data_IF_339653426961
#
_entry.id   IF_339653426961
#
_cell.length_a   1.000
_cell.length_b   1.000
_cell.length_c   1.000
_cell.angle_alpha   90.00
_cell.angle_beta   90.00
_cell.angle_gamma   90.00
#
_symmetry.space_group_name_H-M   'P 1'
#
loop_
_entity.id
_entity.type
_entity.pdbx_description
1 polymer ?
#
# COMPACT_ATOMS: atom_id res chain seq x y z
N UNK A 1 -19.39 14.16 -14.81
CA UNK A 1 -18.18 14.30 -15.08
C UNK A 1 -17.29 13.15 -13.87
N UNK A 2 -16.47 12.30 -14.14
CA UNK A 2 -16.35 11.08 -13.10
C UNK A 2 -15.30 11.74 -12.32
N UNK A 3 -16.06 11.48 -10.91
CA UNK A 3 -15.07 12.34 -9.51
C UNK A 3 -13.75 11.52 -8.94
N UNK A 4 -13.03 10.74 -9.68
CA UNK A 4 -12.24 9.69 -9.73
C UNK A 4 -11.15 9.54 -11.16
N UNK A 5 -10.54 10.73 -11.06
CA UNK A 5 -9.07 10.42 -11.29
C UNK A 5 -8.01 9.57 -10.95
N UNK A 6 -7.56 8.93 -11.85
CA UNK A 6 -6.38 8.01 -11.32
C UNK A 6 -5.16 8.43 -10.67
N UNK A 7 -5.18 9.64 -10.50
CA UNK A 7 -4.38 10.96 -9.54
C UNK A 7 -4.74 10.59 -7.91
N UNK A 8 -5.95 10.87 -7.87
CA UNK A 8 -6.27 10.90 -6.44
C UNK A 8 -7.06 9.29 -5.71
N UNK A 9 -6.87 8.06 -6.35
CA UNK A 9 -6.22 7.22 -6.32
C UNK A 9 -5.36 6.48 -5.99
N UNK A 10 -4.27 6.54 -6.55
CA UNK A 10 -2.82 6.13 -6.48
C UNK A 10 -1.75 6.95 -5.27
N UNK A 11 -2.84 8.21 -4.82
CA UNK A 11 -1.76 8.97 -4.23
C UNK A 11 -0.83 9.41 -5.23
N UNK A 12 -0.85 10.77 -5.05
CA UNK A 12 -0.28 11.98 -5.84
C UNK A 12 1.75 11.49 -5.21
N UNK A 13 2.31 11.15 -5.60
CA UNK A 13 3.61 10.45 -5.17
C UNK A 13 4.52 10.98 -5.64
N UNK A 14 4.79 12.02 -5.82
CA UNK A 14 5.69 13.70 -7.04
C UNK A 14 6.90 12.95 -6.13
N UNK A 15 7.52 13.45 -6.83
CA UNK A 15 9.08 13.68 -6.73
C UNK A 15 9.92 11.88 -5.59
N UNK A 16 9.55 11.23 -6.92
CA UNK A 16 9.89 9.81 -6.25
C UNK A 16 11.22 9.39 -6.58
N UNK A 17 12.04 9.24 -4.91
CA UNK A 17 13.29 9.11 -4.99
C UNK A 17 14.05 7.60 -4.63
N UNK A 18 14.71 7.33 -5.21
CA UNK A 18 15.33 5.92 -5.11
C UNK A 18 16.27 5.73 -4.05
N UNK A 19 16.12 4.63 -2.87
CA UNK A 19 17.08 4.31 -2.25
C UNK A 19 17.18 3.10 -2.37
N UNK A 20 18.47 2.42 -1.20
CA UNK A 20 18.83 0.94 -1.43
C UNK A 20 18.76 0.79 0.28
N UNK A 21 18.00 -0.02 0.53
CA UNK A 21 17.34 -1.26 1.29
C UNK A 21 18.74 -1.40 2.79
N UNK A 22 18.84 -0.77 3.83
CA UNK A 22 19.89 -1.17 4.27
C UNK A 22 19.29 -1.99 5.93
N UNK A 23 18.57 -1.61 6.16
CA UNK A 23 17.77 -1.86 7.60
C UNK A 23 16.52 -1.99 7.90
N UNK A 24 15.81 -2.39 8.98
CA UNK A 24 14.28 -2.28 9.44
C UNK A 24 14.29 -2.12 10.93
N UNK A 25 15.01 -1.00 11.64
CA UNK A 25 15.11 -1.58 13.26
C UNK A 25 13.72 -1.51 14.33
N UNK A 26 12.66 -1.08 13.06
CA UNK A 26 11.37 -1.50 13.79
C UNK A 26 10.55 -1.27 12.79
N UNK A 27 9.10 -1.95 13.03
CA UNK A 27 7.60 -2.00 12.37
C UNK A 27 7.56 -1.01 11.62
N UNK A 28 7.69 0.29 11.83
CA UNK A 28 7.62 1.69 11.14
C UNK A 28 8.66 2.22 10.57
N UNK A 29 9.97 1.86 10.29
CA UNK A 29 10.92 2.43 10.17
C UNK A 29 11.85 1.91 9.57
N UNK A 30 12.33 2.09 8.02
CA UNK A 30 13.62 1.98 7.56
C UNK A 30 14.48 3.01 7.42
N UNK A 31 15.74 1.60 7.27
CA UNK A 31 17.18 2.64 6.96
C UNK A 31 17.64 2.15 5.78
N UNK A 32 17.93 2.97 5.24
CA UNK A 32 18.43 3.31 3.51
C UNK A 32 19.65 4.12 2.94
N UNK A 33 19.89 3.90 1.95
CA UNK A 33 20.72 4.78 1.79
C UNK A 33 20.45 5.43 0.01
N UNK A 34 20.40 7.01 0.21
CA UNK A 34 20.55 7.90 -0.32
C UNK A 34 21.32 8.52 -1.51
N UNK A 35 21.84 8.59 -2.65
CA UNK A 35 22.71 9.88 -2.93
C UNK A 35 24.18 9.22 -2.40
N UNK A 36 24.16 8.24 -1.44
CA UNK A 36 25.29 7.73 -1.13
C UNK A 36 25.34 8.35 1.12
N UNK A 37 24.27 8.39 1.38
CA UNK A 37 23.75 9.01 2.73
C UNK A 37 23.28 7.82 3.30
N UNK A 38 23.41 7.96 4.38
CA UNK A 38 22.40 7.07 5.59
C UNK A 38 20.99 8.12 6.17
N UNK A 39 20.17 7.59 5.24
CA UNK A 39 18.97 8.25 5.78
C UNK A 39 17.97 7.04 6.62
N UNK A 40 16.55 7.77 7.08
CA UNK A 40 15.44 7.53 7.55
C UNK A 40 14.37 7.41 7.00
N UNK A 41 13.71 6.30 6.80
CA UNK A 41 12.60 7.28 6.56
C UNK A 41 11.14 5.98 7.02
N UNK A 42 9.96 6.33 6.65
CA UNK A 42 8.96 6.06 7.34
C UNK A 42 8.21 4.78 6.86
N UNK A 43 7.81 3.78 7.35
CA UNK A 43 7.59 2.82 6.82
C UNK A 43 5.97 2.38 6.79
N UNK A 44 4.71 2.95 6.06
CA UNK A 44 3.20 2.66 6.49
C UNK A 44 2.88 1.50 6.16
N UNK A 45 3.50 0.31 6.45
CA UNK A 45 3.46 -1.19 6.34
C UNK A 45 3.63 -2.02 7.78
N UNK A 46 2.86 -2.07 8.93
CA UNK A 46 3.50 -2.95 10.03
C UNK A 46 3.50 -4.55 9.75
N UNK A 47 3.75 -4.72 8.20
CA UNK A 47 3.59 -6.57 8.30
C UNK A 47 5.10 -7.14 8.40
N UNK A 48 5.41 -8.23 7.98
CA UNK A 48 6.30 -8.63 8.27
C UNK A 48 7.66 -8.65 7.08
N UNK A 49 6.89 -8.64 5.77
CA UNK A 49 7.80 -8.24 4.42
C UNK A 49 8.84 -8.74 4.43
N UNK A 50 9.07 -10.13 4.95
CA UNK A 50 10.53 -10.66 4.88
C UNK A 50 11.38 -10.99 3.45
N UNK A 51 10.26 -11.68 2.51
CA UNK A 51 10.74 -11.43 1.24
C UNK A 51 10.84 -10.81 0.03
N UNK A 52 10.39 -9.06 0.73
CA UNK A 52 10.20 -7.68 0.03
C UNK A 52 11.64 -6.55 0.96
N UNK A 53 11.61 -7.13 1.57
CA UNK A 53 12.72 -5.82 2.30
C UNK A 53 13.85 -6.72 3.06
N UNK A 54 14.69 -7.19 1.99
CA UNK A 54 15.80 -7.59 1.97
C UNK A 54 17.16 -6.86 1.68
N UNK A 55 18.52 -6.63 2.38
CA UNK A 55 19.59 -5.63 2.22
C UNK A 55 20.14 -5.53 0.86
N UNK A 56 19.99 -4.41 0.39
CA UNK A 56 20.20 -3.90 -0.94
C UNK A 56 19.48 -4.00 -2.27
N UNK A 57 17.82 -3.84 -1.63
CA UNK A 57 17.09 -3.74 -2.65
C UNK A 57 16.46 -2.56 -2.67
N UNK A 58 16.54 -2.16 -3.72
CA UNK A 58 15.44 -0.73 -4.22
C UNK A 58 14.54 -0.25 -3.41
N UNK A 59 14.47 1.06 -3.01
CA UNK A 59 12.86 1.62 -2.69
C UNK A 59 12.92 2.53 -3.21
N UNK A 60 11.72 2.78 -3.58
CA UNK A 60 11.17 4.08 -3.73
C UNK A 60 10.35 4.67 -2.79
N UNK A 61 10.83 6.11 -2.36
CA UNK A 61 10.66 7.20 -1.31
C UNK A 61 9.33 8.14 -2.22
N UNK A 62 8.91 8.96 -1.33
CA UNK A 62 8.49 10.15 -1.03
C UNK A 62 8.96 11.07 -0.22
N UNK A 63 9.04 12.72 -0.74
CA UNK A 63 9.21 13.26 0.30
C UNK A 63 8.15 14.12 1.22
N UNK A 64 8.30 14.20 2.79
CA UNK A 64 7.14 14.84 3.10
C UNK A 64 7.20 16.71 2.87
N UNK A 65 5.81 16.87 2.74
CA UNK A 65 6.16 18.32 2.70
C UNK A 65 6.19 19.11 3.95
N UNK A 66 5.90 18.80 4.85
CA UNK A 66 5.02 19.11 6.48
C UNK A 66 6.18 18.20 7.47
N UNK A 67 7.51 18.39 7.01
CA UNK A 67 8.68 17.83 7.88
C UNK A 67 9.13 18.18 9.45
N UNK A 68 8.04 19.41 9.90
CA UNK A 68 8.00 20.47 10.99
C UNK A 68 7.07 18.98 11.86
N UNK A 69 6.38 18.38 11.32
CA UNK A 69 5.38 17.55 12.28
C UNK A 69 5.63 16.45 12.44
N UNK A 70 6.75 15.41 11.48
CA UNK A 70 7.09 14.41 11.30
C UNK A 70 8.95 14.25 12.05
N UNK A 71 8.75 12.45 12.24
CA UNK A 71 10.60 12.58 12.57
C UNK A 71 10.84 11.74 11.68
N UNK A 72 10.52 12.18 10.44
CA UNK A 72 11.26 11.11 9.50
C UNK A 72 10.80 11.95 8.17
N UNK A 73 11.92 12.42 7.15
CA UNK A 73 11.43 13.54 5.89
C UNK A 73 10.98 12.63 4.55
N UNK A 74 11.11 11.64 5.21
CA UNK A 74 10.77 10.14 3.62
C UNK A 74 9.71 9.42 4.40
N UNK A 75 8.91 8.99 3.49
CA UNK A 75 8.00 7.92 3.34
C UNK A 75 8.03 7.14 2.43
N UNK A 76 8.67 5.86 2.60
CA UNK A 76 8.38 4.39 1.25
C UNK A 76 7.18 4.20 0.88
N UNK A 77 7.36 4.44 0.00
CA UNK A 77 5.90 4.36 -1.11
C UNK A 77 6.16 2.72 -1.55
N UNK A 78 6.86 2.32 -2.05
CA UNK A 78 7.36 0.96 -2.77
C UNK A 78 8.65 0.17 -2.68
N UNK A 79 8.95 -1.33 -2.88
CA UNK A 79 10.02 -1.74 -2.70
C UNK A 79 10.21 -2.41 -4.03
N UNK A 80 11.20 -2.82 -5.01
CA UNK A 80 11.31 -3.11 -6.26
C UNK A 80 11.45 -4.86 -6.07
N UNK A 81 10.83 -5.12 -6.73
CA UNK A 81 10.82 -7.16 -6.68
C UNK A 81 11.27 -7.59 -7.95
N UNK A 82 11.67 -8.16 -8.46
CA UNK A 82 12.30 -8.63 -10.12
C UNK A 82 11.28 -7.67 -11.02
N UNK A 83 12.08 -6.71 -10.71
CA UNK A 83 11.92 -5.21 -12.03
C UNK A 83 10.39 -4.80 -11.44
N UNK A 84 9.69 -5.19 -11.01
CA UNK A 84 8.89 -4.39 -10.72
C UNK A 84 8.34 -3.89 -9.20
N UNK A 85 7.45 -2.54 -8.79
CA UNK A 85 7.74 -1.64 -8.34
C UNK A 85 6.79 -2.56 -7.36
N UNK A 86 6.09 -2.86 -5.86
CA UNK A 86 5.45 -3.36 -5.36
C UNK A 86 5.00 -2.19 -4.36
N UNK A 87 3.93 -1.89 -4.50
CA UNK A 87 3.48 -0.62 -3.09
C UNK A 87 3.55 -1.40 -1.80
N UNK A 88 4.08 -0.77 -0.84
CA UNK A 88 4.18 -0.74 0.80
C UNK A 88 3.12 -0.32 1.34
N UNK A 89 2.27 1.11 0.50
CA UNK A 89 1.29 2.13 1.40
C UNK A 89 0.34 1.34 1.76
N UNK A 90 -0.17 0.76 2.92
CA UNK A 90 -1.37 -0.27 2.96
C UNK A 90 -2.36 0.69 3.15
N UNK A 91 -2.45 1.79 3.40
CA UNK A 91 -4.02 2.59 3.04
C UNK A 91 -4.08 2.73 1.84
N UNK A 92 -3.46 3.23 1.22
CA UNK A 92 -3.35 3.07 -0.76
C UNK A 92 -3.52 1.78 -1.75
N UNK A 93 -2.85 0.84 -0.88
CA UNK A 93 -4.00 -0.41 -1.52
C UNK A 93 -5.02 -0.40 -1.10
N UNK A 94 -5.96 -0.56 -0.08
CA UNK A 94 -6.96 -0.36 0.33
C UNK A 94 -7.98 0.66 -0.65
N UNK A 95 -7.75 1.99 -0.42
CA UNK A 95 -8.22 2.59 -1.64
C UNK A 95 -8.35 2.28 -2.76
N UNK A 96 -6.93 1.76 -3.74
CA UNK A 96 -7.14 1.35 -4.75
C UNK A 96 -7.86 -0.03 -5.29
N UNK A 97 -8.02 -1.16 -4.13
CA UNK A 97 -9.00 -2.12 -4.39
C UNK A 97 -10.62 -1.45 -4.28
N UNK A 98 -10.58 -0.53 -3.47
CA UNK A 98 -11.55 0.11 -3.18
C UNK A 98 -12.01 0.22 -4.98
N UNK A 99 -11.35 1.40 -5.40
CA UNK A 99 -12.03 1.94 -6.56
C UNK A 99 -12.24 0.94 -7.52
N UNK A 100 -11.14 -0.28 -7.74
CA UNK A 100 -10.83 -1.26 -8.87
C UNK A 100 -12.40 -2.30 -8.63
N UNK A 101 -13.08 -2.28 -7.28
CA UNK A 101 -14.50 -3.08 -7.15
C UNK A 101 -15.72 -2.28 -7.71
N UNK A 102 -15.50 -1.33 -7.21
CA UNK A 102 -16.32 0.24 -7.54
C UNK A 102 -16.35 -0.15 -9.06
N UNK A 103 -15.18 0.13 -9.98
CA UNK A 103 -15.64 0.23 -11.66
C UNK A 103 -15.48 -0.92 -11.80
N UNK A 104 -15.94 -2.19 -11.09
CA UNK A 104 -16.36 -3.62 -11.91
C UNK A 104 -14.99 -3.93 -12.57
N UNK A 105 -13.57 -3.95 -12.11
CA UNK A 105 -12.74 -4.18 -13.11
C UNK A 105 -11.67 -5.25 -12.25
N UNK A 106 -12.31 -5.99 -11.02
CA UNK A 106 -12.25 -7.52 -10.35
C UNK A 106 -12.90 -8.18 -10.89
N UNK A 107 -12.43 -9.14 -11.89
CA UNK A 107 -13.15 -10.51 -12.32
C UNK A 107 -14.02 -11.30 -11.27
N UNK A 108 -15.05 -11.90 -11.19
CA UNK A 108 -15.24 -12.02 -10.39
C UNK A 108 -16.35 -11.45 -8.70
N UNK A 109 -16.19 -10.42 -8.93
CA UNK A 109 -16.66 -9.07 -8.34
C UNK A 109 -17.48 -8.13 -9.04
N UNK A 110 -17.99 -8.39 -10.00
CA UNK A 110 -18.95 -8.03 -10.62
C UNK A 110 -20.59 -7.26 -10.23
N UNK A 111 -20.86 -6.12 -10.37
CA UNK A 111 -22.10 -5.82 -9.76
C UNK A 111 -22.39 -5.91 -7.79
N UNK A 112 -20.95 -6.27 -6.93
CA UNK A 112 -20.51 -6.11 -5.78
C UNK A 112 -20.91 -4.54 -5.59
N UNK A 113 -21.51 -4.03 -4.61
CA UNK A 113 -20.61 -3.25 -3.93
C UNK A 113 -20.25 -2.60 -2.78
N UNK A 114 -19.23 -1.95 -1.91
CA UNK A 114 -18.57 -1.86 -0.45
C UNK A 114 -20.31 -0.88 0.55
N UNK A 115 -19.95 -2.21 1.10
CA UNK A 115 -21.08 -1.69 2.32
C UNK A 115 -20.63 -1.19 3.52
N UNK A 116 -19.18 -1.75 3.93
CA UNK A 116 -18.14 -1.34 4.91
C UNK A 116 -16.40 -1.91 5.04
N UNK A 117 -16.23 -0.65 4.92
CA UNK A 117 -14.35 -0.75 4.80
C UNK A 117 -13.98 -1.82 6.81
N UNK A 118 -13.12 -2.50 6.56
CA UNK A 118 -12.35 -2.41 7.64
C UNK A 118 -13.03 -3.28 8.42
N UNK A 119 -14.18 -4.25 8.29
CA UNK A 119 -14.93 -4.88 9.50
C UNK A 119 -14.20 -5.80 10.14
N UNK A 120 -14.89 -5.97 11.45
CA UNK A 120 -14.46 -6.84 12.49
C UNK A 120 -15.43 -8.26 12.55
N UNK A 121 -15.41 -9.07 12.21
CA UNK A 121 -16.33 -10.27 13.16
C UNK A 121 -15.84 -11.76 13.70
N UNK A 122 -16.09 -12.05 14.73
CA UNK A 122 -15.41 -12.26 16.04
C UNK A 122 -14.11 -11.96 15.89
N UNK A 123 -13.50 -13.01 15.79
CA UNK A 123 -11.61 -12.75 15.79
C UNK A 123 -11.21 -12.46 14.30
N UNK A 124 -11.54 -12.48 13.50
CA UNK A 124 -11.40 -11.64 12.34
C UNK A 124 -11.18 -10.46 11.89
N UNK A 125 -10.33 -10.24 10.78
CA UNK A 125 -10.50 -8.65 10.43
C UNK A 125 -10.87 -8.66 9.05
N UNK A 126 -11.55 -8.18 8.40
CA UNK A 126 -11.32 -8.15 6.96
C UNK A 126 -11.76 -6.92 6.25
N UNK A 127 -11.08 -6.62 5.23
CA UNK A 127 -10.77 -5.19 4.84
C UNK A 127 -11.97 -4.90 3.99
N UNK A 128 -12.93 -5.72 3.37
CA UNK A 128 -14.32 -4.65 3.10
C UNK A 128 -15.48 -6.27 3.44
N UNK A 129 -16.46 -5.49 3.43
CA UNK A 129 -17.82 -6.22 2.98
C UNK A 129 -18.54 -5.60 2.27
N UNK A 130 -18.64 -6.79 1.25
CA UNK A 130 -19.33 -6.61 -0.17
C UNK A 130 -20.65 -7.38 -0.27
N UNK A 131 -21.56 -6.50 -0.91
CA UNK A 131 -22.96 -6.38 -1.41
C UNK A 131 -23.35 -6.66 -2.44
N UNK A 132 -23.52 -7.61 -2.72
CA UNK A 132 -24.80 -7.82 -4.53
C UNK A 132 -26.10 -8.68 -3.81
N UNK A 133 -27.53 -7.56 -4.60
CA UNK A 133 -28.40 -8.20 -3.78
C UNK A 133 -28.94 -8.59 -2.61
N UNK A 134 -29.02 -9.69 -2.14
CA UNK A 134 -29.45 -10.70 -1.24
C UNK A 134 -28.16 -11.20 -0.42
N UNK A 135 -26.88 -11.36 -1.29
CA UNK A 135 -25.87 -11.75 -0.69
C UNK A 135 -24.61 -10.91 -0.03
N UNK A 136 -23.93 -11.33 0.94
CA UNK A 136 -22.81 -10.11 1.26
C UNK A 136 -21.64 -11.19 1.19
N UNK A 137 -21.12 -10.93 1.17
CA UNK A 137 -19.36 -11.32 0.90
C UNK A 137 -17.94 -10.78 1.92
N UNK A 138 -17.47 -11.43 2.70
CA UNK A 138 -16.52 -10.68 3.40
C UNK A 138 -15.38 -10.32 2.61
N UNK A 139 -14.30 -9.67 2.25
CA UNK A 139 -13.49 -9.69 1.60
C UNK A 139 -11.96 -9.63 2.34
N UNK A 140 -11.37 -10.64 2.37
CA UNK A 140 -9.99 -10.08 2.94
C UNK A 140 -8.98 -10.14 2.08
N UNK A 141 -7.69 -9.60 1.99
CA UNK A 141 -6.63 -9.18 0.80
C UNK A 141 -6.59 -9.83 -0.31
N UNK A 142 -7.04 -8.94 -1.17
CA UNK A 142 -6.93 -9.76 -3.04
C UNK A 142 -5.38 -10.11 -2.88
N UNK A 143 -5.60 -11.39 -2.72
CA UNK A 143 -3.93 -12.42 -3.07
C UNK A 143 -4.71 -13.30 -4.36
N UNK A 144 -4.53 -12.74 -5.71
CA UNK A 144 -4.25 -13.49 -6.96
C UNK A 144 -3.22 -14.57 -6.54
N UNK A 145 -3.57 -15.75 -6.28
CA UNK A 145 -2.67 -17.07 -6.81
C UNK A 145 -2.34 -16.90 -8.06
N UNK A 146 -0.88 -16.25 -8.43
CA UNK A 146 -0.47 -16.96 -9.89
C UNK A 146 -0.11 -18.29 -9.81
N UNK A 147 -0.96 -18.72 -10.51
CA UNK A 147 -0.29 -20.38 -11.57
C UNK A 147 0.74 -20.28 -12.20
#
# INVERSE_FOLDING_TARGET
MSPFSSDRVLGNFKDLQKAVFTGRPNRFTVECLTNNRKERAYLPNPGRLWELLLPGKELYLTRELQVSERSTKYTVVAVKKEGIPVLLHTHHANTVAKWLIEQEMISGLEGYSILKPQISLGRSRFDFLLKKDNQSLCATRLQKRWR
#
